data_IF_505183813217
#
_entry.id   IF_505183813217
#
_cell.length_a   1.000
_cell.length_b   1.000
_cell.length_c   1.000
_cell.angle_alpha   90.00
_cell.angle_beta   90.00
_cell.angle_gamma   90.00
#
_symmetry.space_group_name_H-M   'P 1'
#
loop_
_entity.id
_entity.type
_entity.pdbx_description
1 polymer ?
#
# COMPACT_ATOMS: atom_id res chain seq x y z
N UNK A 1 1.14 -27.54 -4.12
CA UNK A 1 0.01 -27.07 -4.47
C UNK A 1 0.21 -25.62 -4.81
N UNK A 2 -0.72 -25.08 -6.17
CA UNK A 2 -0.93 -23.95 -6.75
C UNK A 2 -1.98 -23.38 -5.74
N UNK A 3 -1.40 -22.13 -4.71
CA UNK A 3 -2.38 -21.72 -3.66
C UNK A 3 -3.47 -20.14 -4.03
N UNK A 4 -2.84 -19.96 -5.78
CA UNK A 4 -3.80 -19.02 -5.79
C UNK A 4 -5.04 -19.82 -6.89
N UNK A 5 -4.78 -21.33 -7.50
CA UNK A 5 -5.86 -22.12 -7.62
C UNK A 5 -6.77 -22.36 -6.50
N UNK A 6 -6.31 -22.69 -5.77
CA UNK A 6 -7.22 -22.40 -4.34
C UNK A 6 -8.51 -21.80 -3.97
N UNK A 7 -7.48 -20.52 -4.15
CA UNK A 7 -8.34 -19.76 -3.18
C UNK A 7 -9.45 -18.49 -4.69
N UNK A 8 -9.29 -19.68 -5.81
CA UNK A 8 -10.10 -19.27 -7.15
C UNK A 8 -11.70 -19.76 -6.57
N UNK A 9 -11.70 -21.41 -5.75
CA UNK A 9 -12.99 -21.87 -5.56
C UNK A 9 -13.10 -22.25 -3.81
N UNK A 10 -12.13 -21.27 -3.70
CA UNK A 10 -12.48 -21.62 -1.87
C UNK A 10 -11.96 -20.39 -1.35
N UNK A 11 -12.56 -20.45 -0.04
CA UNK A 11 -11.98 -19.48 1.16
C UNK A 11 -11.18 -19.81 1.77
N UNK A 12 -9.61 -18.88 2.21
CA UNK A 12 -8.24 -18.97 2.75
C UNK A 12 -8.75 -18.16 3.87
N UNK A 13 -8.19 -18.80 5.25
CA UNK A 13 -8.19 -17.69 6.50
C UNK A 13 -6.91 -17.99 6.92
N UNK A 14 -6.32 -16.51 6.76
CA UNK A 14 -4.93 -16.66 7.44
C UNK A 14 -5.36 -15.95 9.14
N UNK A 15 -4.91 -16.04 9.73
CA UNK A 15 -4.54 -15.96 11.24
C UNK A 15 -3.44 -15.43 12.15
N UNK A 16 -2.86 -14.39 12.23
CA UNK A 16 -1.87 -14.43 13.45
C UNK A 16 -1.58 -15.50 13.93
N UNK A 17 -0.26 -15.40 14.14
CA UNK A 17 0.63 -16.93 15.19
C UNK A 17 -0.13 -16.66 17.29
N UNK A 18 -0.57 -17.63 17.38
CA UNK A 18 -1.17 -17.07 18.78
C UNK A 18 0.53 -17.40 19.75
N UNK A 19 1.47 -17.78 19.09
CA UNK A 19 2.49 -17.77 19.87
C UNK A 19 3.19 -16.11 19.61
N UNK A 20 3.13 -15.49 18.65
CA UNK A 20 3.48 -14.24 18.65
C UNK A 20 2.89 -13.16 20.11
N UNK A 21 3.97 -13.13 21.01
CA UNK A 21 3.65 -12.55 22.29
C UNK A 21 3.30 -10.40 22.34
N UNK A 22 4.05 -10.12 21.63
CA UNK A 22 3.90 -8.80 21.06
C UNK A 22 2.47 -8.60 20.50
N UNK A 23 2.01 -9.03 20.35
CA UNK A 23 0.28 -8.31 19.71
C UNK A 23 0.97 -7.72 18.40
N UNK A 24 1.73 -7.95 17.62
CA UNK A 24 1.72 -7.25 16.04
C UNK A 24 1.30 -7.97 15.16
N UNK A 25 0.62 -7.07 14.17
CA UNK A 25 0.00 -7.65 12.95
C UNK A 25 0.75 -8.35 12.13
N UNK A 26 0.86 -9.49 11.68
CA UNK A 26 1.62 -10.02 10.67
C UNK A 26 1.58 -9.53 9.06
N UNK A 27 2.05 -9.21 8.01
CA UNK A 27 2.24 -8.82 7.01
C UNK A 27 0.91 -9.21 5.95
N UNK A 28 -0.08 -8.33 5.60
CA UNK A 28 -1.52 -8.66 4.95
C UNK A 28 -1.14 -8.36 3.43
N UNK A 29 0.07 -8.06 2.73
CA UNK A 29 0.46 -7.91 1.42
C UNK A 29 0.24 -9.61 0.82
N UNK A 30 1.29 -10.10 1.52
CA UNK A 30 1.98 -11.36 0.85
C UNK A 30 0.82 -12.24 1.02
N UNK A 31 -0.43 -12.24 1.52
CA UNK A 31 -1.53 -13.33 1.38
C UNK A 31 -2.38 -13.13 -0.03
N UNK A 32 -2.67 -11.47 0.67
CA UNK A 32 -3.41 -11.12 -0.64
C UNK A 32 -2.93 -10.88 -2.21
N UNK A 33 -1.45 -11.36 -2.08
CA UNK A 33 -0.84 -10.83 -3.23
C UNK A 33 -1.03 -12.89 -3.68
N UNK A 34 -1.42 -13.66 -3.25
CA UNK A 34 -2.04 -14.89 -3.26
C UNK A 34 -3.30 -15.31 -3.45
N UNK A 35 -3.75 -14.20 -3.16
CA UNK A 35 -5.46 -14.18 -3.97
C UNK A 35 -6.34 -14.91 -2.34
N UNK A 36 -5.14 -15.10 -1.01
CA UNK A 36 -6.31 -15.45 -0.10
C UNK A 36 -7.16 -13.88 0.21
N UNK A 37 -8.74 -14.22 0.86
CA UNK A 37 -9.51 -13.06 0.83
C UNK A 37 -9.96 -12.70 2.55
N UNK A 38 -9.48 -13.70 3.38
CA UNK A 38 -9.14 -13.27 4.72
C UNK A 38 -7.89 -13.68 5.66
N UNK A 39 -7.75 -12.07 5.99
CA UNK A 39 -6.46 -12.36 6.15
C UNK A 39 -7.03 -11.04 8.05
N UNK A 40 -7.02 -12.08 9.02
CA UNK A 40 -7.47 -11.57 10.21
C UNK A 40 -5.85 -10.60 10.75
N UNK A 41 -6.52 -9.68 10.98
CA UNK A 41 -5.69 -8.63 11.88
C UNK A 41 -6.22 -8.59 13.01
N UNK A 42 -5.60 -8.27 14.30
CA UNK A 42 -5.68 -7.45 15.34
C UNK A 42 -6.04 -6.00 15.25
N UNK A 43 -7.18 -5.03 15.85
CA UNK A 43 -7.84 -3.96 15.41
C UNK A 43 -7.78 -3.42 16.69
N UNK A 44 -7.21 -3.94 18.15
CA UNK A 44 -6.53 -3.57 19.26
C UNK A 44 -5.69 -2.30 19.17
N UNK A 45 -4.70 -2.92 18.60
CA UNK A 45 -3.27 -1.87 18.29
C UNK A 45 -3.19 -1.03 17.03
N UNK A 46 -3.30 0.43 17.19
CA UNK A 46 -3.22 1.05 15.75
C UNK A 46 -1.33 0.92 15.55
N UNK A 47 -1.20 -0.13 14.63
CA UNK A 47 0.07 -0.52 14.11
C UNK A 47 0.14 0.02 12.89
N UNK A 48 1.23 0.21 11.84
CA UNK A 48 1.57 0.58 11.16
C UNK A 48 1.04 -0.32 9.70
N UNK A 49 0.58 -1.50 9.87
CA UNK A 49 0.23 -2.87 9.58
C UNK A 49 -1.47 -2.78 9.32
N UNK A 50 -2.24 -2.87 9.96
CA UNK A 50 -3.18 -2.55 10.35
C UNK A 50 -4.04 -1.23 9.06
N UNK A 51 -3.24 -0.34 9.04
CA UNK A 51 -3.43 1.09 8.40
C UNK A 51 -3.09 0.52 6.68
N UNK A 52 -2.53 -0.74 6.42
CA UNK A 52 -3.17 -1.34 5.19
C UNK A 52 -4.48 -1.62 5.04
N UNK A 53 -4.70 -2.50 5.99
CA UNK A 53 -6.06 -2.95 5.52
C UNK A 53 -7.25 -1.98 5.98
N UNK A 54 -6.83 -1.02 6.84
CA UNK A 54 -7.72 0.19 6.08
C UNK A 54 -7.54 0.59 4.83
N UNK A 55 -6.59 0.97 4.36
CA UNK A 55 -6.09 1.52 3.14
C UNK A 55 -6.84 0.49 1.59
N UNK A 56 -6.95 -0.58 2.07
CA UNK A 56 -7.23 -1.28 0.94
C UNK A 56 -8.73 -1.73 0.97
N UNK A 57 -9.14 -1.64 1.87
CA UNK A 57 -11.07 -1.74 2.20
C UNK A 57 -11.52 0.05 2.29
N UNK A 58 -10.61 0.79 1.53
CA UNK A 58 -11.65 2.16 1.29
C UNK A 58 -11.94 1.96 0.44
N UNK A 59 -11.72 0.83 -0.75
CA UNK A 59 -12.47 1.01 -1.94
C UNK A 59 -13.86 0.28 -1.69
N UNK A 60 -14.32 0.75 -2.80
CA UNK A 60 -15.97 -0.29 -3.02
C UNK A 60 -16.53 0.64 -1.68
N UNK A 61 -16.47 1.64 -1.73
CA UNK A 61 -17.69 2.53 -0.30
C UNK A 61 -17.28 1.94 1.18
N UNK A 62 -16.31 1.34 1.42
CA UNK A 62 -15.86 0.91 2.66
C UNK A 62 -16.34 -0.35 3.43
N UNK A 63 -17.33 -0.94 2.44
CA UNK A 63 -18.55 -1.99 2.44
C UNK A 63 -17.65 -3.02 3.04
N UNK A 64 -16.17 -3.44 3.64
CA UNK A 64 -15.10 -4.81 3.91
C UNK A 64 -15.08 -5.81 2.62
N UNK A 65 -15.47 -5.32 1.25
CA UNK A 65 -15.01 -6.67 0.04
C UNK A 65 -14.66 -5.51 -0.75
N UNK A 66 -13.24 -6.07 -0.83
CA UNK A 66 -12.71 -5.86 -2.65
C UNK A 66 -12.77 -7.20 -3.64
N UNK A 67 -13.44 -6.78 -5.06
CA UNK A 67 -12.94 -8.20 -5.99
C UNK A 67 -11.37 -8.06 -6.05
N UNK A 68 -11.34 -9.00 -6.39
CA UNK A 68 -9.41 -9.32 -6.85
C UNK A 68 -9.73 -9.45 -8.42
N UNK A 69 -8.18 -8.72 -8.25
CA UNK A 69 -8.22 -8.55 -10.24
C UNK A 69 -8.15 -9.68 -10.69
N UNK A 70 -8.74 -9.71 -12.04
CA UNK A 70 -8.92 -11.06 -13.48
C UNK A 70 -7.86 -12.07 -13.02
N UNK A 71 -6.46 -11.97 -13.09
CA UNK A 71 -5.54 -12.98 -12.61
C UNK A 71 -5.43 -13.79 -11.82
N UNK A 72 -6.03 -13.16 -10.71
CA UNK A 72 -6.63 -13.83 -8.85
C UNK A 72 -7.76 -14.54 -9.27
N UNK A 73 -8.77 -14.28 -9.87
CA UNK A 73 -9.75 -15.01 -10.12
C UNK A 73 -10.31 -15.89 -11.62
N UNK A 74 -9.47 -15.76 -12.64
CA UNK A 74 -9.68 -16.98 -13.82
C UNK A 74 -8.57 -18.07 -13.96
N UNK A 75 -9.55 -19.42 -13.65
CA UNK A 75 -8.35 -20.45 -13.93
C UNK A 75 -7.75 -20.39 -15.31
N UNK A 76 -8.38 -20.07 -16.01
CA UNK A 76 -7.34 -19.58 -17.88
C UNK A 76 -6.10 -18.79 -17.85
N UNK A 77 -6.50 -17.67 -16.96
CA UNK A 77 -5.26 -16.63 -17.22
C UNK A 77 -4.49 -16.96 -15.41
N UNK A 78 -4.30 -18.22 -14.49
CA UNK A 78 -3.64 -18.17 -13.97
C UNK A 78 -2.11 -19.21 -14.12
N UNK A 79 -1.35 -18.55 -14.84
CA UNK A 79 -0.27 -18.18 -14.89
C UNK A 79 1.08 -17.58 -14.16
N UNK A 80 -0.18 -16.44 -13.46
CA UNK A 80 0.40 -15.04 -12.33
C UNK A 80 1.22 -16.45 -11.29
N UNK A 81 2.10 -15.95 -11.02
CA UNK A 81 2.59 -15.78 -9.88
C UNK A 81 3.41 -14.83 -9.18
N UNK A 82 3.05 -14.27 -7.68
CA UNK A 82 3.71 -13.05 -7.10
C UNK A 82 5.37 -13.13 -6.80
N UNK A 83 5.95 -14.71 -6.96
CA UNK A 83 7.31 -14.88 -6.79
C UNK A 83 7.96 -14.65 -8.25
N UNK A 84 7.40 -14.79 -9.38
CA UNK A 84 7.87 -14.49 -10.78
C UNK A 84 8.52 -12.97 -10.30
N UNK A 85 7.72 -12.11 -9.89
CA UNK A 85 7.89 -10.42 -9.65
C UNK A 85 8.61 -10.22 -8.89
N UNK A 86 9.61 -10.57 -8.04
CA UNK A 86 10.50 -10.32 -6.90
C UNK A 86 11.47 -8.91 -7.35
N UNK A 87 11.52 -9.39 -8.90
CA UNK A 87 12.36 -7.55 -9.03
C UNK A 87 11.34 -7.32 -10.52
N UNK A 88 11.20 -6.10 -11.13
CA UNK A 88 10.93 -5.38 -12.17
C UNK A 88 10.74 -6.26 -13.42
N UNK A 89 9.52 -6.40 -13.95
CA UNK A 89 9.75 -8.36 -14.72
C UNK A 89 10.43 -7.26 -16.29
N UNK A 90 11.21 -8.16 -16.79
CA UNK A 90 11.86 -7.92 -18.17
C UNK A 90 10.94 -8.16 -19.47
N UNK A 91 9.90 -8.81 -19.22
CA UNK A 91 8.88 -9.26 -20.21
C UNK A 91 7.33 -9.73 -19.32
N UNK A 92 6.54 -9.15 -19.62
CA UNK A 92 5.23 -9.36 -19.02
C UNK A 92 4.42 -10.74 -19.95
N UNK A 93 4.11 -12.03 -19.29
CA UNK A 93 3.19 -13.10 -19.90
C UNK A 93 2.06 -12.28 -20.60
N UNK A 94 2.38 -12.64 -21.87
CA UNK A 94 1.03 -12.48 -22.43
C UNK A 94 -0.45 -12.51 -21.87
N UNK A 95 -0.51 -13.55 -20.71
CA UNK A 95 -2.12 -13.80 -20.14
C UNK A 95 -2.16 -12.99 -19.04
N UNK A 96 -1.15 -12.12 -18.38
CA UNK A 96 -1.19 -11.12 -17.56
C UNK A 96 -1.62 -9.61 -17.78
N UNK A 97 -2.56 -9.43 -18.30
CA UNK A 97 -3.76 -8.26 -18.43
C UNK A 97 -3.07 -6.97 -17.77
N UNK A 98 -2.28 -6.50 -17.15
CA UNK A 98 -2.15 -5.19 -16.43
C UNK A 98 -1.57 -4.31 -17.52
N UNK A 99 -2.29 -3.24 -16.70
CA UNK A 99 -1.90 -1.68 -17.62
C UNK A 99 -0.83 -0.68 -16.80
N UNK A 100 0.53 -1.11 -16.92
CA UNK A 100 1.57 -0.51 -15.57
C UNK A 100 1.71 0.96 -16.07
N UNK A 101 1.91 1.41 -14.98
CA UNK A 101 1.28 2.49 -14.64
C UNK A 101 2.50 3.60 -14.54
N UNK A 102 2.79 5.09 -14.48
CA UNK A 102 4.06 5.88 -13.73
C UNK A 102 2.75 6.89 -13.46
N UNK A 103 3.20 6.63 -11.57
CA UNK A 103 2.52 7.75 -11.03
C UNK A 103 3.36 8.86 -10.78
N UNK A 104 3.07 9.97 -11.22
CA UNK A 104 4.09 11.16 -11.00
C UNK A 104 3.58 12.49 -9.84
N UNK A 105 4.01 12.50 -8.44
CA UNK A 105 3.28 12.96 -7.39
C UNK A 105 4.30 14.11 -6.88
N UNK A 106 3.39 14.87 -6.83
CA UNK A 106 4.41 16.44 -6.35
C UNK A 106 3.76 16.39 -5.16
N UNK A 107 4.55 16.41 -3.90
CA UNK A 107 4.17 17.29 -2.38
C UNK A 107 4.52 18.90 -2.15
N UNK A 108 3.15 18.96 -2.30
CA UNK A 108 3.53 20.58 -2.46
C UNK A 108 3.29 21.21 -0.95
N UNK A 109 2.76 20.91 0.21
CA UNK A 109 2.68 21.48 1.29
C UNK A 109 2.26 20.77 2.58
N UNK A 110 2.50 20.59 3.43
CA UNK A 110 1.52 20.32 4.74
C UNK A 110 0.98 21.45 5.45
N UNK A 111 -0.29 20.83 6.38
CA UNK A 111 -0.94 22.06 6.88
C UNK A 111 -1.47 21.45 8.42
N UNK A 112 -1.47 21.88 9.41
CA UNK A 112 -2.74 21.96 10.50
C UNK A 112 -1.31 20.61 11.41
N UNK A 113 -0.33 20.46 11.04
CA UNK A 113 0.64 19.30 11.81
C UNK A 113 0.83 20.05 13.09
N UNK A 114 0.56 18.37 14.12
CA UNK A 114 1.14 19.17 15.15
C UNK A 114 2.53 19.28 15.57
N UNK A 115 2.47 20.74 16.23
CA UNK A 115 3.71 20.82 16.43
C UNK A 115 4.47 20.31 17.84
N UNK A 116 5.54 19.79 17.76
CA UNK A 116 6.26 19.35 18.84
C UNK A 116 7.66 20.58 19.04
N UNK A 117 8.06 20.94 20.13
CA UNK A 117 9.65 21.73 20.01
C UNK A 117 10.82 21.45 19.20
N UNK A 118 10.77 20.19 18.75
CA UNK A 118 12.21 20.05 17.48
C UNK A 118 11.30 19.40 16.41
N UNK A 119 10.66 20.14 16.12
CA UNK A 119 9.81 19.40 14.52
C UNK A 119 10.72 19.89 13.16
N UNK A 120 11.57 18.66 12.87
CA UNK A 120 11.87 18.19 11.73
C UNK A 120 10.91 17.63 10.37
N UNK A 121 9.66 18.31 10.24
CA UNK A 121 8.46 17.43 9.40
C UNK A 121 9.15 16.75 8.06
N UNK A 122 9.00 15.16 8.28
CA UNK A 122 9.00 14.75 6.70
C UNK A 122 8.01 14.29 6.01
N UNK A 123 7.70 13.95 4.63
CA UNK A 123 6.63 13.00 4.23
C UNK A 123 7.35 11.53 3.89
N UNK A 124 7.20 10.60 4.17
CA UNK A 124 7.56 8.93 3.71
C UNK A 124 6.32 8.87 2.64
N UNK A 125 7.06 8.29 1.60
CA UNK A 125 5.89 7.96 0.54
C UNK A 125 6.12 5.99 0.38
N UNK A 126 5.32 5.39 0.52
CA UNK A 126 5.92 3.86 0.65
C UNK A 126 4.63 3.40 -0.52
N UNK A 127 4.88 2.26 -1.61
CA UNK A 127 4.10 1.22 -2.06
C UNK A 127 4.22 -0.28 -1.62
N UNK A 128 2.80 -0.64 -1.42
CA UNK A 128 2.62 -1.76 -0.82
C UNK A 128 2.16 -2.64 -2.08
N UNK A 129 2.62 -4.04 -2.21
CA UNK A 129 1.95 -4.53 -3.42
C UNK A 129 2.80 -5.64 -3.84
N UNK A 130 2.58 -6.48 -4.94
CA UNK A 130 3.71 -7.36 -5.46
C UNK A 130 5.16 -6.41 -5.11
N UNK A 131 6.50 -7.92 -4.82
CA UNK A 131 7.50 -6.98 -4.53
C UNK A 131 8.32 -5.96 -5.33
N UNK A 132 8.14 -6.32 -7.17
CA UNK A 132 8.54 -5.20 -8.08
C UNK A 132 8.14 -3.70 -8.24
N UNK A 133 6.57 -3.59 -7.06
CA UNK A 133 6.14 -2.74 -7.06
C UNK A 133 6.97 -1.44 -5.41
N UNK A 134 7.44 -2.31 -4.57
CA UNK A 134 7.96 -1.99 -3.69
C UNK A 134 8.37 -0.81 -3.53
N UNK A 135 8.31 0.20 -3.34
CA UNK A 135 9.19 1.38 -3.44
C UNK A 135 9.16 2.45 -1.79
N UNK A 136 10.12 3.22 -1.63
CA UNK A 136 9.58 3.82 -0.29
C UNK A 136 10.84 5.53 -0.90
N UNK A 137 9.92 6.57 -0.51
CA UNK A 137 10.55 7.69 -0.82
C UNK A 137 10.39 8.87 -0.15
N UNK A 138 11.06 9.77 0.16
CA UNK A 138 11.16 10.92 1.43
C UNK A 138 11.36 11.93 1.20
N UNK A 139 10.31 13.19 1.39
CA UNK A 139 10.33 13.99 1.11
C UNK A 139 11.96 14.89 1.87
N UNK A 140 12.74 16.24 1.84
CA UNK A 140 13.94 16.78 2.86
C UNK A 140 12.62 16.98 3.86
N UNK A 141 13.43 17.10 4.83
CA UNK A 141 12.98 17.97 6.21
C UNK A 141 13.33 19.49 6.51
N UNK A 142 12.36 20.30 7.16
CA UNK A 142 12.21 21.35 7.61
C UNK A 142 12.94 21.61 8.91
N UNK A 143 13.85 22.54 9.02
CA UNK A 143 14.19 23.13 10.59
C UNK A 143 13.26 23.75 10.97
N UNK A 144 12.27 23.46 12.61
CA UNK A 144 11.96 24.05 12.82
C UNK A 144 11.15 25.73 12.84
N UNK A 145 11.50 26.14 12.59
CA UNK A 145 11.34 28.04 12.55
C UNK A 145 10.67 28.45 11.59
N UNK A 146 10.00 27.14 10.51
CA UNK A 146 9.17 27.69 9.37
C UNK A 146 8.07 27.64 9.82
N UNK A 147 6.89 28.58 9.51
CA UNK A 147 5.45 28.43 9.94
C UNK A 147 4.85 28.19 8.86
N UNK A 148 5.24 28.08 7.45
CA UNK A 148 4.72 27.44 6.16
C UNK A 148 5.48 25.34 5.63
N UNK A 149 5.13 25.02 6.04
CA UNK A 149 5.87 23.55 5.13
C UNK A 149 5.42 23.59 4.00
N UNK A 150 6.21 23.76 2.73
CA UNK A 150 6.17 23.44 1.72
C UNK A 150 7.46 22.65 1.23
N UNK A 151 7.12 21.63 0.87
CA UNK A 151 8.10 20.79 -0.13
C UNK A 151 8.39 21.30 -1.47
N UNK A 152 7.46 20.97 -1.94
CA UNK A 152 7.22 21.44 -3.70
C UNK A 152 8.17 20.17 -4.39
N UNK A 153 8.09 19.36 -3.85
CA UNK A 153 9.27 18.75 -4.58
C UNK A 153 8.39 17.09 -5.26
N UNK A 154 8.54 16.99 -6.63
CA UNK A 154 8.59 16.06 -6.92
C UNK A 154 8.85 14.47 -7.21
N UNK A 155 7.83 13.36 -7.52
CA UNK A 155 8.19 11.84 -6.78
C UNK A 155 7.59 11.04 -8.42
N UNK A 156 8.46 10.20 -8.46
CA UNK A 156 7.99 8.93 -9.32
C UNK A 156 8.26 7.23 -8.93
N UNK A 157 7.09 6.94 -9.06
CA UNK A 157 6.52 5.95 -8.87
C UNK A 157 6.16 4.60 -10.15
N UNK A 158 6.80 3.83 -10.53
CA UNK A 158 6.64 3.38 -11.85
C UNK A 158 5.89 1.80 -10.91
N UNK A 159 4.58 1.46 -11.49
CA UNK A 159 3.55 0.74 -10.61
C UNK A 159 3.02 -0.22 -11.70
N UNK A 160 3.69 -1.59 -11.15
CA UNK A 160 3.86 -2.96 -12.75
C UNK A 160 2.21 -3.61 -12.78
N UNK A 161 1.93 -3.62 -11.08
CA UNK A 161 0.50 -4.30 -11.04
C UNK A 161 -0.57 -3.27 -9.87
N UNK A 162 -1.17 -2.30 -10.57
CA UNK A 162 -1.45 -0.91 -9.91
C UNK A 162 -2.87 -1.77 -9.00
N UNK A 163 -3.99 -2.59 -10.10
CA UNK A 163 -4.75 -3.42 -8.47
C UNK A 163 -4.90 -3.97 -7.64
N UNK A 164 -2.89 -4.10 -7.54
CA UNK A 164 -2.29 -5.07 -6.26
C UNK A 164 -1.97 -3.70 -5.28
N UNK A 165 -1.91 -3.08 -5.63
CA UNK A 165 -0.99 -1.92 -5.34
C UNK A 165 -1.45 -0.54 -4.20
N UNK A 166 -1.19 -0.34 -3.12
CA UNK A 166 -1.35 -0.02 -1.94
C UNK A 166 -0.62 1.87 -2.14
N UNK A 167 -0.44 3.21 -1.82
CA UNK A 167 -0.13 4.05 -1.78
C UNK A 167 -0.74 4.35 -0.14
N UNK A 168 0.67 4.53 0.39
CA UNK A 168 0.93 5.09 2.26
C UNK A 168 1.83 6.53 2.19
N UNK A 169 1.56 7.19 2.81
CA UNK A 169 1.97 8.42 2.97
C UNK A 169 1.72 8.22 5.05
N UNK A 170 3.03 8.16 5.36
CA UNK A 170 3.44 8.66 6.44
C UNK A 170 3.97 10.24 6.78
N UNK A 171 3.50 10.81 7.43
CA UNK A 171 3.97 12.39 8.36
C UNK A 171 4.36 11.96 9.43
N UNK A 172 5.94 12.61 9.50
CA UNK A 172 7.05 12.23 11.10
C UNK A 172 7.39 12.72 10.67
N UNK A 173 7.76 12.92 12.37
CA UNK A 173 8.93 13.92 13.32
C UNK A 173 9.53 13.39 14.31
N UNK A 174 10.39 12.64 14.07
CA UNK A 174 11.04 12.12 15.47
C UNK A 174 10.39 10.19 15.86
N UNK A 175 9.01 10.59 15.38
CA UNK A 175 8.11 9.65 15.37
C UNK A 175 6.81 9.83 14.16
N UNK A 176 6.02 9.12 14.30
CA UNK A 176 4.63 9.22 13.23
C UNK A 176 3.95 9.79 13.85
N UNK A 177 3.09 10.79 13.16
CA UNK A 177 2.25 12.18 13.40
C UNK A 177 1.06 11.81 12.91
N UNK A 178 0.76 11.24 11.14
CA UNK A 178 -0.13 10.83 10.93
C UNK A 178 -0.20 10.34 9.88
N UNK A 179 -1.26 9.12 8.89
CA UNK A 179 -0.76 8.43 8.16
C UNK A 179 -1.91 8.35 6.89
N UNK A 180 -1.92 8.21 5.87
CA UNK A 180 -2.86 8.25 5.04
C UNK A 180 -2.50 6.39 4.01
N UNK A 181 -3.08 6.18 3.68
CA UNK A 181 -2.92 4.83 2.42
C UNK A 181 -4.01 4.41 1.82
N UNK A 182 -3.99 3.89 0.75
CA UNK A 182 -4.97 3.98 -0.63
C UNK A 182 -4.60 3.04 -1.33
N UNK A 183 -5.44 2.39 -1.94
CA UNK A 183 -5.20 1.85 -3.55
C UNK A 183 -5.03 2.77 -4.64
N UNK A 184 -3.82 2.36 -5.57
CA UNK A 184 -3.46 3.49 -6.42
C UNK A 184 -4.59 3.63 -7.76
N UNK A 185 -5.40 2.50 -7.37
CA UNK A 185 -6.71 2.97 -8.32
C UNK A 185 -7.30 3.87 -8.26
N UNK A 186 -7.52 4.07 -6.74
CA UNK A 186 -8.59 4.93 -6.56
C UNK A 186 -8.03 6.62 -6.64
N UNK A 187 -6.65 6.80 -6.62
CA UNK A 187 -6.03 7.92 -6.45
C UNK A 187 -6.48 8.79 -7.67
N UNK A 188 -6.82 10.07 -7.32
CA UNK A 188 -7.81 11.16 -8.05
C UNK A 188 -6.35 12.27 -8.66
N UNK A 189 -6.24 11.95 -10.06
CA UNK A 189 -5.20 13.13 -10.63
C UNK A 189 -5.91 14.33 -10.39
N UNK A 190 -4.84 15.76 -10.43
CA UNK A 190 -4.73 16.81 -10.55
C UNK A 190 -4.41 16.67 -9.28
N UNK A 191 -4.85 18.33 -7.89
CA UNK A 191 -4.45 18.80 -7.28
C UNK A 191 -5.52 17.92 -6.35
N UNK A 192 -4.96 17.52 -5.07
CA UNK A 192 -5.80 17.19 -4.04
C UNK A 192 -5.44 17.10 -3.00
N UNK A 193 -6.35 17.68 -1.95
CA UNK A 193 -6.28 17.36 -0.72
C UNK A 193 -6.43 16.09 0.19
N UNK A 194 -5.08 15.75 0.36
CA UNK A 194 -5.16 14.61 1.05
C UNK A 194 -4.37 14.97 2.65
N UNK A 195 -5.43 14.65 3.60
CA UNK A 195 -5.00 14.98 4.94
C UNK A 195 -5.21 16.42 4.94
#
# INVERSE_FOLDING_TARGET
MDLIKRTLNSFLLMYPDDLEQDSTNPDPITPWNFGIQMVALDYQNDDPILSLSYGKFMDNGNCGYVLKPEYLTHISKSLFNPLNYITKPLKYSEDIFECPQRLILTIISGQFLRRTNACDPYILMSTYGIPCDQQIQKTKTFSCKNWNLEWNEIFQFDIYFPQMCLMRFDVCDHHRLAYFCLPITTMQTGLNNRF
#
